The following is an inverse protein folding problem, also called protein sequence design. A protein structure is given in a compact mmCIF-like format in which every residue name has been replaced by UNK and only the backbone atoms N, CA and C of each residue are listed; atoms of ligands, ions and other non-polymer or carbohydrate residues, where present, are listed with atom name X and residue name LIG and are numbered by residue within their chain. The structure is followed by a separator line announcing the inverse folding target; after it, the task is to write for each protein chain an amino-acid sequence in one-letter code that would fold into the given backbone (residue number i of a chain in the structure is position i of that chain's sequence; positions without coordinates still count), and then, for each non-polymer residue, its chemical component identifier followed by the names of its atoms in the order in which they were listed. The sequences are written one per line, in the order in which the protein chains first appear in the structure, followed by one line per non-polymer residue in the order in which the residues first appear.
data_IF_984778133566
#
_entry.id   IF_984778133566
#
_cell.length_a   1.000
_cell.length_b   1.000
_cell.length_c   1.000
_cell.angle_alpha   90.00
_cell.angle_beta   90.00
_cell.angle_gamma   90.00
#
_symmetry.space_group_name_H-M   'P 1'
#
loop_
_entity.id
_entity.type
_entity.pdbx_description
1 polymer ?
#
# COMPACT_ATOMS: atom_id res chain seq x y z
N UNK A 1 -8.04 47.91 -18.56
CA UNK A 1 -7.23 48.85 -18.60
C UNK A 1 -6.32 47.60 -19.71
N UNK A 2 -6.10 48.12 -21.06
CA UNK A 2 -5.24 46.73 -21.60
C UNK A 2 -4.13 46.76 -21.09
N UNK A 3 -3.58 45.73 -21.13
CA UNK A 3 -1.66 45.23 -20.10
C UNK A 3 -1.15 46.06 -21.85
N UNK A 4 -0.27 46.40 -21.04
CA UNK A 4 1.10 46.64 -22.18
C UNK A 4 1.68 45.66 -22.88
N UNK A 5 2.07 45.24 -24.04
CA UNK A 5 2.89 44.28 -24.55
C UNK A 5 4.00 43.42 -23.03
N UNK A 6 4.58 44.99 -23.06
CA UNK A 6 5.42 44.65 -22.48
C UNK A 6 5.33 43.87 -20.69
N UNK A 7 3.96 43.85 -20.46
CA UNK A 7 3.81 43.49 -18.75
C UNK A 7 3.36 41.98 -19.41
N UNK A 8 2.84 41.77 -20.43
CA UNK A 8 2.71 40.37 -20.68
C UNK A 8 3.87 39.71 -20.95
N UNK A 9 5.08 40.01 -21.21
CA UNK A 9 6.03 39.29 -21.26
C UNK A 9 6.88 39.42 -20.17
N UNK A 10 6.95 40.23 -19.34
CA UNK A 10 7.62 40.03 -17.73
C UNK A 10 6.21 38.72 -16.83
N UNK A 11 5.25 39.21 -17.35
CA UNK A 11 4.31 37.75 -16.40
C UNK A 11 4.90 36.24 -17.15
N UNK A 12 5.03 36.31 -18.21
CA UNK A 12 5.94 34.92 -18.93
C UNK A 12 6.89 34.58 -18.70
N UNK A 13 8.00 35.88 -18.61
CA UNK A 13 9.01 35.49 -17.31
C UNK A 13 8.72 35.18 -16.47
N UNK A 14 8.04 35.67 -15.51
CA UNK A 14 7.85 35.23 -14.49
C UNK A 14 7.08 34.16 -13.76
N UNK A 15 6.29 32.99 -14.68
CA UNK A 15 5.72 32.15 -14.66
C UNK A 15 6.52 30.98 -15.03
N UNK A 16 7.97 30.98 -15.94
CA UNK A 16 8.49 30.20 -16.53
C UNK A 16 9.44 29.94 -15.07
N UNK A 17 9.93 31.14 -14.42
CA UNK A 17 10.99 31.30 -13.79
C UNK A 17 10.19 30.34 -12.61
N UNK A 18 9.02 30.72 -11.56
CA UNK A 18 8.16 29.43 -10.83
C UNK A 18 7.60 28.26 -11.20
N UNK A 19 7.97 27.80 -12.99
CA UNK A 19 8.13 26.31 -13.40
C UNK A 19 9.21 25.94 -13.02
N UNK A 20 10.25 26.05 -12.99
CA UNK A 20 11.51 25.68 -13.49
C UNK A 20 11.73 25.82 -11.59
N UNK A 21 11.65 26.65 -10.87
CA UNK A 21 11.79 26.40 -9.26
C UNK A 21 10.82 25.23 -8.46
N UNK A 22 9.66 24.73 -9.33
CA UNK A 22 8.94 23.98 -8.31
C UNK A 22 9.63 22.40 -9.25
N UNK A 23 10.30 22.20 -9.73
CA UNK A 23 11.19 20.78 -9.77
C UNK A 23 12.43 20.36 -8.93
N UNK A 24 11.83 20.85 -7.79
CA UNK A 24 12.48 20.08 -6.38
C UNK A 24 13.18 18.43 -6.48
N UNK A 25 14.17 18.54 -6.38
CA UNK A 25 14.81 17.47 -6.47
C UNK A 25 13.68 15.68 -6.11
N UNK A 26 13.42 14.63 -7.07
CA UNK A 26 12.18 13.82 -6.92
C UNK A 26 13.21 13.09 -6.24
N UNK A 27 12.06 12.48 -5.17
CA UNK A 27 12.66 12.24 -3.70
C UNK A 27 13.44 10.19 -3.84
N UNK A 28 14.56 10.49 -3.79
CA UNK A 28 15.24 9.39 -4.13
C UNK A 28 14.50 8.53 -3.08
N UNK A 29 14.05 7.40 -3.47
CA UNK A 29 13.35 6.06 -3.00
C UNK A 29 12.61 5.10 -3.81
N UNK A 30 12.39 5.67 -5.66
CA UNK A 30 11.74 4.35 -6.27
C UNK A 30 12.71 3.46 -6.82
N UNK A 31 13.34 2.84 -5.77
CA UNK A 31 14.13 1.52 -6.38
C UNK A 31 13.88 0.37 -5.56
N UNK A 32 12.84 0.03 -5.67
CA UNK A 32 12.50 -1.77 -5.13
C UNK A 32 11.31 -1.75 -5.97
N UNK A 33 11.26 -3.18 -7.09
CA UNK A 33 10.62 -3.76 -7.68
C UNK A 33 8.86 -3.76 -7.67
N UNK A 34 8.36 -3.77 -8.96
CA UNK A 34 6.77 -3.78 -9.16
C UNK A 34 5.98 -2.82 -8.92
N UNK A 35 4.99 -2.38 -9.71
CA UNK A 35 3.71 -1.54 -8.90
C UNK A 35 3.08 -2.51 -7.98
N UNK A 36 3.62 -2.60 -7.28
CA UNK A 36 2.48 -3.47 -5.67
C UNK A 36 1.68 -2.17 -5.59
N UNK A 37 0.46 -2.72 -6.08
CA UNK A 37 -0.81 -1.81 -6.32
C UNK A 37 -1.00 -0.67 -5.29
N UNK A 38 -1.49 0.21 -5.23
CA UNK A 38 -1.17 1.07 -4.00
C UNK A 38 -1.85 0.95 -3.35
N UNK A 39 -1.00 0.93 -2.42
CA UNK A 39 -1.61 -0.03 -0.80
C UNK A 39 -2.87 0.75 -0.37
N UNK A 40 -3.46 1.61 -0.82
CA UNK A 40 -4.37 2.28 -0.35
C UNK A 40 -5.66 1.28 -1.10
N UNK A 41 -5.41 1.25 -2.47
CA UNK A 41 -6.47 -0.23 -3.03
C UNK A 41 -6.59 -1.07 -2.74
N UNK A 42 -5.09 -1.63 -2.21
CA UNK A 42 -5.65 -3.29 -1.88
C UNK A 42 -5.92 -3.49 -0.30
N UNK A 43 -5.56 -2.17 0.71
CA UNK A 43 -6.30 -1.95 1.78
C UNK A 43 -7.89 -1.81 1.48
N UNK A 44 -8.55 -0.92 0.59
CA UNK A 44 -9.91 -0.84 0.09
C UNK A 44 -10.24 -2.23 -0.27
N UNK A 45 -9.88 -2.99 -1.32
CA UNK A 45 -10.09 -4.64 -1.49
C UNK A 45 -10.34 -5.16 -0.05
N UNK A 46 -9.46 -5.19 0.64
CA UNK A 46 -9.61 -6.24 1.45
C UNK A 46 -10.73 -5.81 2.78
N UNK A 47 -10.49 -3.95 2.80
CA UNK A 47 -11.61 -3.77 3.49
C UNK A 47 -13.29 -4.09 2.87
N UNK A 48 -13.19 -4.58 1.81
CA UNK A 48 -14.57 -4.71 0.78
C UNK A 48 -14.98 -5.99 1.11
N UNK A 49 -13.28 -6.53 1.11
CA UNK A 49 -13.85 -8.10 1.50
C UNK A 49 -14.04 -8.89 3.13
N UNK A 50 -14.05 -7.67 3.85
CA UNK A 50 -14.36 -7.38 5.45
C UNK A 50 -13.12 -7.98 6.20
N UNK A 51 -11.67 -8.45 5.88
CA UNK A 51 -10.60 -8.61 5.96
C UNK A 51 -10.29 -6.72 7.14
N UNK A 52 -9.47 -7.33 7.87
CA UNK A 52 -9.17 -6.52 9.19
C UNK A 52 -7.47 -6.68 9.64
N UNK A 53 -6.66 -6.11 9.24
CA UNK A 53 -5.41 -6.47 9.92
C UNK A 53 -5.17 -6.31 11.10
N UNK A 54 -5.31 -7.87 11.69
CA UNK A 54 -4.59 -8.37 13.04
C UNK A 54 -3.27 -8.75 13.00
N UNK A 55 -2.03 -7.71 14.06
CA UNK A 55 -1.63 -8.08 14.49
C UNK A 55 -1.40 -9.23 15.49
N UNK A 56 -0.77 -10.41 16.01
CA UNK A 56 0.04 -10.75 16.72
C UNK A 56 1.14 -11.01 16.99
N UNK A 57 1.45 -11.22 17.99
CA UNK A 57 3.23 -11.89 17.95
C UNK A 57 2.76 -13.10 18.30
N UNK A 58 3.56 -14.31 17.18
CA UNK A 58 3.80 -15.39 17.53
C UNK A 58 5.28 -15.71 17.22
N UNK A 59 5.46 -17.25 17.77
CA UNK A 59 6.79 -17.69 18.27
C UNK A 59 7.38 -18.09 16.44
N UNK A 60 8.40 -17.98 16.09
CA UNK A 60 9.00 -17.68 15.32
C UNK A 60 8.98 -18.82 14.03
N UNK A 61 9.31 -20.49 14.98
CA UNK A 61 8.94 -21.92 14.43
C UNK A 61 7.59 -22.19 13.77
N UNK A 62 6.31 -21.27 15.33
CA UNK A 62 4.84 -21.47 14.52
C UNK A 62 4.81 -20.81 13.05
N UNK A 63 5.12 -19.44 12.89
CA UNK A 63 5.02 -18.63 11.89
C UNK A 63 6.19 -19.45 10.29
N UNK A 64 7.02 -19.96 10.69
CA UNK A 64 7.67 -21.12 9.57
C UNK A 64 6.64 -22.37 9.71
N UNK A 65 6.11 -23.14 10.54
CA UNK A 65 5.21 -24.20 10.09
C UNK A 65 4.11 -23.26 9.38
N UNK A 66 3.45 -22.45 9.75
CA UNK A 66 2.46 -21.78 9.19
C UNK A 66 2.49 -21.35 7.36
N UNK A 67 3.71 -20.69 7.58
CA UNK A 67 4.30 -20.55 6.17
C UNK A 67 4.68 -21.94 5.45
N UNK A 68 4.65 -22.72 5.96
CA UNK A 68 5.66 -23.80 4.64
C UNK A 68 4.09 -25.04 4.70
N UNK A 69 2.87 -24.32 5.63
CA UNK A 69 1.42 -25.17 5.55
C UNK A 69 0.59 -24.32 4.34
N UNK A 70 1.23 -23.18 4.49
CA UNK A 70 0.51 -22.26 3.25
C UNK A 70 0.95 -22.09 2.16
N UNK A 71 1.70 -22.56 1.67
CA UNK A 71 2.36 -22.95 0.17
C UNK A 71 1.94 -23.46 -0.44
N UNK A 72 0.63 -24.76 0.17
CA UNK A 72 0.16 -25.40 -0.58
C UNK A 72 -1.41 -25.21 -0.55
N UNK A 73 -1.92 -23.98 -0.04
CA UNK A 73 -2.88 -23.89 0.68
C UNK A 73 -4.25 -22.75 -0.62
N UNK A 74 -5.17 -22.83 -1.03
CA UNK A 74 -5.70 -22.51 -2.32
C UNK A 74 -6.39 -20.75 -1.95
N UNK A 75 -6.37 -20.38 -0.18
CA UNK A 75 -6.48 -19.34 0.36
C UNK A 75 -5.10 -18.84 0.50
N UNK A 76 -4.23 -19.01 0.69
CA UNK A 76 -2.80 -18.82 1.18
C UNK A 76 -2.42 -18.36 2.25
N UNK A 77 -2.05 -17.84 3.02
CA UNK A 77 -2.14 -17.89 4.42
C UNK A 77 -3.31 -17.09 5.25
N UNK A 78 -3.42 -16.02 4.53
CA UNK A 78 -4.60 -15.71 5.69
C UNK A 78 -6.30 -16.94 5.68
N UNK A 79 -6.15 -17.62 4.34
CA UNK A 79 -7.51 -18.82 4.42
C UNK A 79 -6.99 -19.32 5.17
N UNK A 80 -5.31 -20.07 5.12
CA UNK A 80 -5.32 -20.69 6.58
C UNK A 80 -5.19 -21.04 7.61
N UNK A 81 -5.29 -19.81 8.27
CA UNK A 81 -5.44 -19.05 9.14
C UNK A 81 -6.27 -18.96 9.14
N UNK A 82 -7.58 -18.87 8.76
CA UNK A 82 -8.91 -18.57 9.08
C UNK A 82 -9.39 -19.82 9.51
N UNK A 83 -9.35 -20.89 8.70
CA UNK A 83 -10.04 -22.05 9.28
C UNK A 83 -9.31 -22.82 10.32
N UNK A 84 -7.76 -22.27 10.52
CA UNK A 84 -7.21 -22.92 11.93
C UNK A 84 -7.58 -22.32 12.77
N UNK A 85 -8.14 -21.47 12.79
CA UNK A 85 -8.27 -19.82 14.00
C UNK A 85 -10.30 -20.60 14.30
N UNK A 86 -10.98 -21.11 13.59
CA UNK A 86 -12.43 -21.18 12.98
C UNK A 86 -12.60 -22.81 13.75
N UNK A 87 -11.77 -23.68 13.53
CA UNK A 87 -11.15 -24.93 14.10
C UNK A 87 -10.95 -25.10 15.52
N UNK A 88 -9.83 -23.89 15.57
CA UNK A 88 -9.43 -23.38 17.18
C UNK A 88 -11.08 -23.53 18.41
N UNK A 89 -11.57 -22.50 17.66
CA UNK A 89 -12.63 -21.93 18.38
C UNK A 89 -13.64 -22.89 18.42
N UNK A 90 -14.30 -23.48 17.52
CA UNK A 90 -14.92 -24.54 17.51
C UNK A 90 -14.60 -25.81 18.55
N UNK A 91 -13.44 -26.06 18.65
CA UNK A 91 -12.93 -27.03 19.99
C UNK A 91 -13.06 -26.56 21.21
N UNK A 92 -12.94 -25.07 21.18
CA UNK A 92 -12.47 -24.64 22.54
C UNK A 92 -13.62 -24.20 23.04
N UNK A 93 -15.13 -24.39 22.56
CA UNK A 93 -16.64 -24.00 22.55
C UNK A 93 -17.67 -25.49 23.12
N UNK A 94 -16.87 -26.42 22.98
CA UNK A 94 -17.03 -28.08 22.62
C UNK A 94 -16.72 -28.54 24.04
#
# INVERSE_FOLDING_TARGET
MAMKKTDLEKNKALKLMQATHKSGPDRFGKGSAQPALDRREQRKLDQAQGLVPFACKLNADLVEKLKARAEGHPGGMNGLLAELLEAGLARDAS
#
